data_IF_206824876392
#
_entry.id   IF_206824876392
#
_cell.length_a   1.000
_cell.length_b   1.000
_cell.length_c   1.000
_cell.angle_alpha   90.00
_cell.angle_beta   90.00
_cell.angle_gamma   90.00
#
_symmetry.space_group_name_H-M   'P 1'
#
loop_
_entity.id
_entity.type
_entity.pdbx_description
1 polymer ?
#
# COMPACT_ATOMS: atom_id res chain seq x y z
N UNK A 1 -22.95 50.74 -96.70
CA UNK A 1 -22.03 49.36 -96.43
C UNK A 1 -20.94 49.11 -96.41
N UNK A 2 -20.92 49.74 -94.28
CA UNK A 2 -19.57 49.37 -93.58
C UNK A 2 -19.81 49.22 -92.39
N UNK A 3 -20.77 49.13 -92.23
CA UNK A 3 -21.39 48.69 -90.89
C UNK A 3 -21.06 47.05 -90.40
N UNK A 4 -21.05 46.04 -91.46
CA UNK A 4 -20.53 44.65 -91.61
C UNK A 4 -19.31 44.31 -91.55
N UNK A 5 -18.29 45.18 -91.78
CA UNK A 5 -16.61 45.17 -92.16
C UNK A 5 -16.39 45.15 -90.38
N UNK A 6 -17.17 45.70 -89.51
CA UNK A 6 -16.18 45.70 -88.22
C UNK A 6 -16.98 44.77 -87.16
N UNK A 7 -17.89 44.07 -87.87
CA UNK A 7 -18.60 43.11 -86.83
C UNK A 7 -17.80 41.37 -87.06
N UNK A 8 -17.17 41.69 -88.26
CA UNK A 8 -16.50 40.67 -88.86
C UNK A 8 -14.94 40.55 -87.96
N UNK A 9 -14.71 41.54 -87.44
CA UNK A 9 -13.26 41.68 -86.74
C UNK A 9 -13.49 41.34 -85.24
N UNK A 10 -14.69 42.13 -84.30
CA UNK A 10 -15.36 41.95 -83.75
C UNK A 10 -15.49 40.32 -83.33
N UNK A 11 -16.10 39.47 -84.29
CA UNK A 11 -16.19 38.31 -83.97
C UNK A 11 -15.16 37.18 -82.87
N UNK A 12 -14.19 37.07 -84.30
CA UNK A 12 -12.92 36.28 -83.74
C UNK A 12 -12.63 36.72 -82.38
N UNK A 13 -11.95 38.23 -81.79
CA UNK A 13 -11.94 38.81 -81.19
C UNK A 13 -12.45 38.25 -79.40
N UNK A 14 -13.54 38.13 -79.59
CA UNK A 14 -14.85 38.21 -78.37
C UNK A 14 -14.38 36.16 -78.12
N UNK A 15 -14.64 35.29 -79.28
CA UNK A 15 -13.81 33.97 -79.26
C UNK A 15 -12.27 33.76 -79.00
N UNK A 16 -11.83 34.85 -78.85
CA UNK A 16 -10.22 33.90 -78.13
C UNK A 16 -9.89 35.11 -76.59
N UNK A 17 -10.91 35.54 -76.10
CA UNK A 17 -11.01 35.80 -74.83
C UNK A 17 -11.63 34.64 -73.74
N UNK A 18 -12.54 33.99 -74.57
CA UNK A 18 -13.09 32.65 -73.62
C UNK A 18 -12.60 31.37 -73.24
N UNK A 19 -11.29 31.87 -73.69
CA UNK A 19 -10.12 30.27 -73.22
C UNK A 19 -9.76 31.05 -71.90
N UNK A 20 -9.80 31.81 -71.13
CA UNK A 20 -8.92 32.23 -69.90
C UNK A 20 -10.22 31.90 -68.98
N UNK A 21 -11.17 31.61 -68.76
CA UNK A 21 -12.17 30.34 -68.32
C UNK A 21 -11.81 28.98 -68.15
N UNK A 22 -10.53 29.11 -67.13
CA UNK A 22 -10.00 28.09 -66.56
C UNK A 22 -10.69 27.03 -65.75
N UNK A 23 -11.52 26.34 -67.01
CA UNK A 23 -12.92 25.66 -66.46
C UNK A 23 -11.90 24.11 -66.09
N UNK A 24 -10.64 24.08 -65.74
CA UNK A 24 -9.97 22.56 -65.59
C UNK A 24 -8.87 23.03 -64.30
N UNK A 25 -9.24 24.09 -63.73
CA UNK A 25 -7.99 24.33 -62.85
C UNK A 25 -8.51 24.13 -61.56
N UNK A 26 -9.86 23.05 -61.04
CA UNK A 26 -9.95 22.60 -59.83
C UNK A 26 -11.01 21.34 -59.90
N UNK A 27 -10.09 20.54 -61.26
CA UNK A 27 -10.69 19.07 -61.27
C UNK A 27 -10.05 18.57 -59.72
N UNK A 28 -8.88 18.59 -58.98
CA UNK A 28 -8.39 18.02 -58.13
C UNK A 28 -9.07 18.58 -56.76
N UNK A 29 -9.47 19.33 -56.79
CA UNK A 29 -10.61 20.33 -55.66
C UNK A 29 -11.89 19.39 -55.36
N UNK A 30 -12.51 19.48 -56.83
CA UNK A 30 -14.09 18.58 -56.82
C UNK A 30 -13.49 17.21 -56.55
N UNK A 31 -12.92 16.28 -57.35
CA UNK A 31 -12.10 14.97 -56.94
C UNK A 31 -12.13 15.02 -55.47
N UNK A 32 -11.45 15.58 -54.72
CA UNK A 32 -10.96 15.45 -53.42
C UNK A 32 -12.46 15.66 -52.56
N UNK A 33 -13.31 16.75 -52.88
CA UNK A 33 -14.34 17.27 -52.45
C UNK A 33 -15.61 15.70 -52.40
N UNK A 34 -15.30 15.71 -53.50
CA UNK A 34 -16.27 13.91 -53.55
C UNK A 34 -15.53 12.98 -53.13
N UNK A 35 -14.88 12.25 -53.00
CA UNK A 35 -13.84 11.74 -52.03
C UNK A 35 -14.43 11.50 -50.26
N UNK A 36 -14.25 12.87 -49.98
CA UNK A 36 -14.36 13.15 -48.26
C UNK A 36 -15.50 13.27 -48.15
N UNK A 37 -17.08 13.69 -49.50
CA UNK A 37 -18.49 13.09 -49.08
C UNK A 37 -18.64 11.53 -49.29
N UNK A 38 -17.85 10.44 -49.59
CA UNK A 38 -18.03 9.25 -49.45
C UNK A 38 -17.30 8.73 -48.10
N UNK A 39 -16.67 9.28 -47.27
CA UNK A 39 -15.64 8.92 -46.18
C UNK A 39 -16.78 9.42 -44.92
N UNK A 40 -17.86 8.48 -45.05
CA UNK A 40 -18.86 8.14 -43.90
C UNK A 40 -18.15 8.71 -42.75
N UNK A 41 -18.69 9.60 -41.45
CA UNK A 41 -18.03 9.73 -40.65
C UNK A 41 -17.98 8.49 -39.49
N UNK A 42 -16.64 7.59 -38.69
CA UNK A 42 -17.07 6.57 -38.45
C UNK A 42 -17.94 7.13 -37.33
N UNK A 43 -18.48 5.94 -36.82
CA UNK A 43 -19.48 5.21 -35.47
C UNK A 43 -18.28 6.13 -34.44
N UNK A 44 -19.49 6.36 -33.41
CA UNK A 44 -18.95 7.91 -32.36
C UNK A 44 -19.49 7.06 -31.26
N UNK A 45 -18.55 6.66 -30.54
CA UNK A 45 -19.00 5.88 -29.27
C UNK A 45 -19.67 6.92 -28.80
N UNK A 46 -20.95 5.98 -28.13
CA UNK A 46 -22.09 6.53 -27.62
C UNK A 46 -21.44 7.03 -26.33
N UNK A 47 -22.20 7.62 -25.44
CA UNK A 47 -21.65 8.68 -24.43
C UNK A 47 -21.73 7.23 -22.94
N UNK A 48 -21.07 7.36 -22.17
CA UNK A 48 -21.18 6.06 -21.04
C UNK A 48 -22.53 6.50 -20.30
N UNK A 49 -23.34 5.54 -19.95
CA UNK A 49 -24.47 5.50 -18.90
C UNK A 49 -23.80 6.11 -17.77
N UNK A 50 -24.06 7.22 -16.93
CA UNK A 50 -23.96 7.62 -15.49
C UNK A 50 -24.29 6.90 -14.60
N UNK A 51 -23.59 5.69 -13.95
CA UNK A 51 -23.65 4.83 -13.29
C UNK A 51 -24.77 5.87 -11.79
N UNK A 52 -25.48 5.01 -11.46
CA UNK A 52 -26.63 5.09 -10.47
C UNK A 52 -25.66 5.31 -9.33
N UNK A 53 -25.85 6.34 -8.13
CA UNK A 53 -25.74 6.78 -7.17
C UNK A 53 -26.30 5.79 -6.10
N UNK A 54 -25.27 4.44 -5.40
CA UNK A 54 -25.84 4.18 -4.41
C UNK A 54 -25.72 4.70 -2.98
N UNK A 55 -27.07 4.86 -2.58
CA UNK A 55 -26.68 5.58 -0.91
C UNK A 55 -26.47 4.48 -0.16
N UNK A 56 -25.14 4.87 0.52
CA UNK A 56 -24.85 4.04 1.62
C UNK A 56 -25.97 4.91 2.86
N UNK A 57 -26.51 3.72 3.77
CA UNK A 57 -27.41 3.65 4.70
C UNK A 57 -26.18 3.42 5.74
N UNK A 58 -26.24 4.49 6.40
CA UNK A 58 -25.62 4.84 7.78
C UNK A 58 -25.77 3.50 8.87
N UNK A 59 -25.83 2.40 9.00
CA UNK A 59 -26.25 1.38 9.87
C UNK A 59 -25.04 1.43 10.86
N UNK A 60 -25.34 2.08 12.19
CA UNK A 60 -24.01 1.80 12.89
C UNK A 60 -24.44 0.33 13.57
N UNK A 61 -23.98 -1.10 12.65
CA UNK A 61 -23.71 -1.74 13.66
C UNK A 61 -22.28 -2.00 14.36
N UNK A 62 -22.86 -1.41 15.99
CA UNK A 62 -21.75 -1.39 17.25
C UNK A 62 -22.65 -0.66 17.82
N UNK A 63 -21.62 -0.60 19.48
CA UNK A 63 -22.03 0.07 20.45
C UNK A 63 -22.51 1.57 20.32
N UNK A 64 -24.07 1.79 21.22
CA UNK A 64 -23.94 3.54 21.22
C UNK A 64 -23.05 4.24 21.29
N UNK A 65 -22.34 5.36 20.67
CA UNK A 65 -21.76 6.34 21.14
C UNK A 65 -21.73 7.13 22.51
N UNK A 66 -22.71 7.08 23.11
CA UNK A 66 -23.16 7.43 24.65
C UNK A 66 -22.88 6.38 25.43
N UNK A 67 -22.60 5.51 25.20
CA UNK A 67 -22.60 3.90 26.46
C UNK A 67 -21.16 4.36 27.05
N UNK A 68 -21.11 4.74 28.58
CA UNK A 68 -19.67 4.67 29.07
C UNK A 68 -18.96 3.92 28.65
N UNK A 69 -17.82 4.29 28.66
CA UNK A 69 -16.59 3.32 28.32
C UNK A 69 -16.32 2.65 29.77
N UNK A 70 -16.44 1.29 29.36
CA UNK A 70 -16.10 0.47 30.22
C UNK A 70 -14.59 1.10 31.07
N UNK A 71 -14.85 0.67 32.36
CA UNK A 71 -13.98 1.96 33.25
C UNK A 71 -12.03 0.46 32.99
N UNK A 72 -11.41 1.04 32.26
CA UNK A 72 -9.99 0.23 32.15
C UNK A 72 -9.76 -0.85 33.19
N UNK A 73 -10.15 -0.53 34.51
CA UNK A 73 -10.18 -1.14 35.73
C UNK A 73 -10.66 -2.80 35.94
N UNK A 74 -12.02 -2.48 34.33
CA UNK A 74 -12.49 -4.03 34.47
C UNK A 74 -11.77 -4.93 33.27
N UNK A 75 -11.52 -4.57 32.45
CA UNK A 75 -10.32 -4.84 31.01
C UNK A 75 -9.01 -5.56 31.80
N UNK A 76 -8.78 -4.62 32.66
CA UNK A 76 -7.24 -5.15 33.81
C UNK A 76 -7.65 -6.41 34.81
N UNK A 77 -9.03 -6.44 35.01
CA UNK A 77 -9.42 -7.67 35.42
C UNK A 77 -9.69 -8.69 35.27
N UNK A 78 -10.00 -8.48 34.00
CA UNK A 78 -9.81 -10.04 33.14
C UNK A 78 -8.64 -10.59 32.52
N UNK A 79 -7.58 -9.16 32.24
CA UNK A 79 -6.48 -9.63 31.98
C UNK A 79 -5.80 -10.13 33.69
N UNK A 80 -6.49 -11.53 34.16
CA UNK A 80 -6.45 -11.70 35.81
C UNK A 80 -5.36 -11.26 36.17
N UNK A 81 -5.91 -10.94 37.55
CA UNK A 81 -5.06 -11.29 38.88
C UNK A 81 -3.84 -12.21 38.97
N UNK A 82 -2.79 -12.55 38.13
CA UNK A 82 -1.63 -13.09 38.02
C UNK A 82 -0.55 -13.05 38.93
N UNK A 83 -1.04 -14.16 39.90
CA UNK A 83 -0.23 -13.76 40.75
C UNK A 83 1.29 -13.80 39.96
N UNK A 84 1.97 -13.31 39.33
CA UNK A 84 3.24 -13.20 38.49
C UNK A 84 4.02 -11.93 39.15
N UNK A 85 5.37 -12.46 39.66
CA UNK A 85 6.59 -11.66 40.30
C UNK A 85 7.80 -12.00 39.77
N UNK A 86 8.64 -11.10 39.57
CA UNK A 86 9.66 -11.69 39.70
C UNK A 86 10.46 -12.46 40.91
N UNK A 87 11.13 -13.66 40.40
CA UNK A 87 11.86 -14.26 41.20
C UNK A 87 13.01 -13.81 41.29
N UNK A 88 13.17 -13.14 42.82
CA UNK A 88 14.18 -12.82 43.37
C UNK A 88 15.57 -13.18 43.75
N UNK A 89 15.10 -14.70 43.95
CA UNK A 89 16.06 -15.33 44.69
C UNK A 89 16.68 -16.32 43.41
N UNK A 90 16.37 -16.31 42.34
CA UNK A 90 17.19 -16.76 40.85
C UNK A 90 18.58 -15.97 40.72
N UNK A 91 19.42 -16.81 40.15
CA UNK A 91 20.59 -16.06 39.59
C UNK A 91 20.29 -15.19 38.59
N UNK A 92 20.39 -13.84 37.86
CA UNK A 92 20.30 -13.40 37.14
C UNK A 92 20.95 -13.92 35.24
N UNK A 93 20.68 -13.66 34.91
CA UNK A 93 21.59 -13.95 33.16
C UNK A 93 21.40 -12.99 32.70
N UNK A 94 22.85 -12.67 32.02
CA UNK A 94 23.78 -11.71 31.53
C UNK A 94 22.64 -10.86 30.48
N UNK A 95 21.60 -11.50 29.77
CA UNK A 95 20.74 -10.33 29.05
C UNK A 95 20.10 -10.03 29.47
N UNK A 96 19.24 -10.12 31.15
CA UNK A 96 18.58 -9.17 31.63
C UNK A 96 18.81 -8.17 32.48
N UNK A 97 20.59 -7.75 31.81
CA UNK A 97 21.43 -6.29 32.17
C UNK A 97 21.13 -5.51 30.87
N UNK A 98 20.13 -5.75 29.68
CA UNK A 98 20.17 -5.22 28.67
C UNK A 98 18.62 -4.75 28.24
N UNK A 99 18.57 -3.67 27.50
CA UNK A 99 17.08 -3.51 27.31
C UNK A 99 16.71 -4.13 26.30
N UNK A 100 15.66 -4.96 25.93
CA UNK A 100 14.86 -5.54 25.11
C UNK A 100 14.79 -5.36 23.62
N UNK A 101 14.63 -3.87 23.96
CA UNK A 101 14.96 -2.92 22.07
C UNK A 101 16.21 -2.92 21.40
N UNK A 102 17.21 -3.31 22.71
CA UNK A 102 18.49 -3.59 21.78
C UNK A 102 18.32 -5.05 21.56
N UNK A 103 17.88 -5.68 22.30
CA UNK A 103 18.45 -7.32 21.59
C UNK A 103 17.78 -7.74 20.33
N UNK A 104 18.57 -8.58 19.20
CA UNK A 104 18.00 -8.99 17.77
C UNK A 104 17.89 -10.32 18.00
N UNK A 105 17.26 -10.79 17.46
CA UNK A 105 17.66 -12.67 16.89
C UNK A 105 17.96 -12.41 15.79
N UNK A 106 19.32 -12.97 15.60
CA UNK A 106 20.43 -12.99 14.15
C UNK A 106 20.23 -14.54 13.87
N UNK A 107 19.79 -15.48 15.00
CA UNK A 107 19.69 -17.06 13.96
C UNK A 107 18.82 -18.48 14.99
N UNK A 108 19.02 -19.56 15.01
CA UNK A 108 18.64 -20.65 15.50
C UNK A 108 20.43 -21.47 15.56
N UNK A 109 20.06 -22.19 16.75
CA UNK A 109 21.66 -23.50 15.89
C UNK A 109 20.47 -24.21 16.83
N UNK A 110 20.27 -25.82 15.98
CA UNK A 110 20.02 -27.13 16.71
C UNK A 110 20.92 -27.68 17.07
N UNK A 111 21.11 -28.10 18.33
CA UNK A 111 21.98 -29.38 18.88
C UNK A 111 21.14 -30.38 19.38
N UNK A 112 21.92 -31.53 19.23
CA UNK A 112 21.78 -32.52 20.64
C UNK A 112 20.11 -32.61 21.02
N UNK A 113 19.16 -32.43 19.77
CA UNK A 113 17.89 -32.45 19.78
C UNK A 113 17.37 -31.27 20.72
N UNK A 114 17.95 -30.15 20.64
CA UNK A 114 17.57 -28.71 21.11
C UNK A 114 17.59 -27.93 20.49
N UNK A 115 16.79 -26.52 20.17
CA UNK A 115 17.06 -25.51 19.05
C UNK A 115 17.22 -24.29 20.38
N UNK A 116 18.28 -23.90 19.81
CA UNK A 116 18.51 -22.94 20.42
C UNK A 116 18.22 -21.60 19.81
N UNK A 117 17.75 -20.42 20.34
CA UNK A 117 18.12 -18.96 19.38
C UNK A 117 19.19 -18.38 19.79
N UNK A 118 19.75 -17.71 18.81
CA UNK A 118 21.22 -16.40 18.99
C UNK A 118 20.48 -15.27 18.86
N UNK A 119 20.74 -14.59 19.96
CA UNK A 119 20.45 -13.28 20.25
C UNK A 119 21.73 -12.21 20.40
N UNK A 120 21.81 -11.51 19.83
CA UNK A 120 22.46 -9.81 19.38
C UNK A 120 22.28 -9.02 20.74
N UNK A 121 23.23 -9.16 21.33
CA UNK A 121 23.41 -8.23 22.49
C UNK A 121 23.31 -6.19 22.30
N UNK A 122 23.51 -6.11 21.41
CA UNK A 122 23.63 -4.65 20.32
C UNK A 122 24.63 -4.25 20.62
N UNK A 123 25.61 -4.70 21.68
CA UNK A 123 27.20 -4.47 21.37
C UNK A 123 28.03 -4.88 20.34
N UNK A 124 27.54 -6.20 19.95
CA UNK A 124 28.10 -6.75 18.87
C UNK A 124 28.20 -8.68 19.67
N UNK A 125 27.65 -8.99 21.11
CA UNK A 125 27.94 -9.61 21.53
C UNK A 125 26.65 -10.29 21.06
N UNK A 126 26.48 -12.17 20.74
CA UNK A 126 25.80 -13.20 20.09
C UNK A 126 25.79 -14.39 21.56
N UNK A 127 24.61 -14.40 21.83
CA UNK A 127 24.45 -15.45 23.11
C UNK A 127 23.29 -16.17 22.53
N UNK A 128 23.42 -17.45 23.59
CA UNK A 128 22.89 -18.35 22.50
C UNK A 128 21.75 -18.51 23.96
N UNK A 129 20.50 -18.79 23.54
CA UNK A 129 19.18 -18.89 24.87
C UNK A 129 18.27 -20.06 24.01
N UNK A 130 17.66 -20.29 25.00
CA UNK A 130 16.79 -21.44 24.85
C UNK A 130 15.13 -20.92 25.26
N UNK A 131 14.10 -21.84 25.87
CA UNK A 131 12.87 -21.86 26.15
C UNK A 131 13.11 -21.82 27.80
N UNK A 132 12.40 -20.99 28.62
CA UNK A 132 12.91 -20.63 29.44
C UNK A 132 13.97 -19.92 30.75
N UNK A 133 15.09 -19.64 29.24
CA UNK A 133 15.69 -18.46 29.81
C UNK A 133 15.37 -17.25 29.80
N UNK A 134 16.05 -15.79 30.54
CA UNK A 134 15.73 -14.61 30.48
C UNK A 134 16.35 -13.72 29.96
N UNK A 135 15.92 -13.03 28.97
CA UNK A 135 16.43 -11.85 28.41
C UNK A 135 15.79 -10.47 29.22
N UNK A 136 16.28 -9.39 28.67
CA UNK A 136 15.51 -7.98 28.91
C UNK A 136 15.57 -7.24 30.66
N UNK A 137 15.71 -5.74 31.21
CA UNK A 137 15.37 -5.41 31.94
C UNK A 137 14.44 -6.06 32.77
N UNK A 138 12.86 -6.29 32.15
CA UNK A 138 11.45 -6.68 32.55
C UNK A 138 11.19 -7.79 32.88
N UNK A 139 12.57 -8.82 33.08
CA UNK A 139 12.53 -10.01 33.06
C UNK A 139 11.72 -11.02 32.20
N UNK A 140 11.69 -10.51 31.12
CA UNK A 140 11.57 -11.52 29.58
C UNK A 140 11.52 -12.99 29.63
N UNK A 141 10.96 -13.83 30.05
CA UNK A 141 11.07 -15.07 30.01
C UNK A 141 10.66 -15.73 28.69
N UNK A 142 11.34 -16.46 27.75
CA UNK A 142 11.27 -17.15 26.69
C UNK A 142 10.32 -18.42 26.87
N UNK A 143 9.15 -17.94 26.02
CA UNK A 143 8.40 -19.11 25.71
C UNK A 143 8.21 -20.01 25.18
N UNK A 144 8.80 -19.54 23.81
CA UNK A 144 8.91 -20.32 22.50
C UNK A 144 9.87 -19.60 21.36
N UNK A 145 10.70 -20.75 21.05
CA UNK A 145 11.61 -20.81 20.12
C UNK A 145 11.40 -21.46 19.05
N UNK A 146 11.69 -20.44 17.44
CA UNK A 146 11.34 -21.37 16.56
C UNK A 146 12.12 -20.23 15.52
N UNK A 147 12.59 -20.96 13.97
CA UNK A 147 13.57 -21.23 13.39
C UNK A 147 13.40 -19.07 12.93
N UNK A 148 12.10 -18.47 12.79
CA UNK A 148 12.13 -16.98 12.49
C UNK A 148 11.83 -16.08 13.32
N UNK A 149 11.40 -16.28 14.69
CA UNK A 149 11.37 -15.65 15.62
C UNK A 149 11.10 -16.74 17.09
N UNK A 150 11.48 -15.51 18.55
CA UNK A 150 11.24 -16.01 19.65
C UNK A 150 9.74 -15.65 20.60
N UNK A 151 9.44 -16.19 21.21
CA UNK A 151 8.15 -15.22 21.51
C UNK A 151 8.50 -15.51 23.60
N UNK A 152 8.65 -14.16 24.17
CA UNK A 152 9.33 -13.82 25.62
C UNK A 152 7.81 -13.38 25.93
N UNK A 153 7.75 -13.65 27.21
CA UNK A 153 6.75 -12.54 28.38
C UNK A 153 7.54 -12.18 29.48
N UNK A 154 7.43 -10.50 29.00
CA UNK A 154 8.04 -9.13 30.60
C UNK A 154 7.05 -9.03 31.11
N UNK A 155 7.34 -9.32 32.21
CA UNK A 155 6.41 -8.50 33.69
C UNK A 155 6.90 -7.31 33.60
N UNK A 156 5.60 -6.00 34.47
CA UNK A 156 6.35 -5.33 34.37
C UNK A 156 5.22 -4.81 35.89
N UNK A 157 5.67 -3.78 36.82
CA UNK A 157 4.64 -3.39 37.78
C UNK A 157 3.15 -2.55 37.28
N UNK A 158 2.50 -2.38 37.52
CA UNK A 158 0.61 -2.39 37.31
C UNK A 158 0.47 -1.12 37.57
N UNK A 159 1.38 -0.14 38.65
CA UNK A 159 1.22 0.86 39.28
C UNK A 159 0.49 0.72 41.02
N UNK A 160 -0.63 -0.45 40.84
CA UNK A 160 -1.03 -0.84 42.16
C UNK A 160 -0.35 -1.99 43.07
N UNK A 161 0.28 -2.25 43.09
CA UNK A 161 1.22 -3.00 43.68
C UNK A 161 1.30 -4.51 42.96
N UNK A 162 0.53 -4.85 42.14
CA UNK A 162 0.74 -5.85 41.08
C UNK A 162 1.76 -5.82 39.86
N UNK A 163 1.82 -6.95 39.41
CA UNK A 163 2.17 -7.03 37.69
C UNK A 163 1.52 -7.39 36.61
N UNK A 164 2.05 -6.98 35.84
CA UNK A 164 1.11 -7.66 34.49
C UNK A 164 2.55 -7.77 33.06
N UNK A 165 1.81 -8.72 32.28
CA UNK A 165 2.17 -9.63 31.61
C UNK A 165 2.19 -9.44 30.23
N UNK A 166 3.54 -8.99 29.99
CA UNK A 166 3.59 -8.10 28.82
C UNK A 166 4.55 -9.25 27.24
N UNK A 167 3.20 -9.55 26.41
CA UNK A 167 3.51 -10.60 25.68
C UNK A 167 4.64 -9.68 24.77
N UNK A 168 6.05 -10.52 23.79
CA UNK A 168 6.88 -9.91 23.04
C UNK A 168 7.53 -10.68 22.03
N UNK A 169 7.78 -10.77 21.07
CA UNK A 169 8.23 -10.94 20.05
C UNK A 169 9.67 -10.40 19.17
N UNK A 170 10.84 -11.12 19.26
CA UNK A 170 11.75 -10.78 18.74
C UNK A 170 12.14 -11.72 17.53
N UNK A 171 11.65 -11.25 16.11
CA UNK A 171 11.16 -11.47 15.06
C UNK A 171 12.92 -11.76 14.38
N UNK A 172 13.41 -12.94 13.67
CA UNK A 172 14.94 -12.79 13.15
C UNK A 172 15.22 -11.41 12.55
N UNK A 173 16.50 -11.35 12.18
CA UNK A 173 16.54 -9.98 11.22
C UNK A 173 16.94 -10.12 9.96
N UNK A 174 16.49 -9.96 9.38
CA UNK A 174 16.98 -10.32 7.38
C UNK A 174 17.68 -9.43 7.78
N UNK A 175 18.88 -9.68 6.45
CA UNK A 175 19.90 -8.92 5.67
C UNK A 175 19.35 -8.17 4.86
N UNK A 176 19.57 -6.70 5.07
CA UNK A 176 19.34 -5.84 3.83
C UNK A 176 20.70 -6.02 2.62
#
# INVERSE_FOLDING_TARGET
MQIHKSYVIALPMVLMLSGCLGSSQHRDLHAFMEESRQQTGGEIEPLPTPKPYTTFAYTVKGRSPFEQPIPLASQRELLGKSAVKPDENRKREYLEGINFAELNMVGTLSRDNQIWALIDDGNGGVHRVRVGNYLGKNHGQIKSVSRSEIKVIEIRPDGQGGWLEMPRTLALREKE
#
